data_IF_722177575045
#
_entry.id   IF_722177575045
#
_cell.length_a   1.000
_cell.length_b   1.000
_cell.length_c   1.000
_cell.angle_alpha   90.00
_cell.angle_beta   90.00
_cell.angle_gamma   90.00
#
_symmetry.space_group_name_H-M   'P 1'
#
loop_
_entity.id
_entity.type
_entity.pdbx_description
1 polymer ?
#
# COMPACT_ATOMS: atom_id res chain seq x y z
N UNK A 1 -29.20 -8.64 -13.42
CA UNK A 1 -27.73 -9.23 -13.38
C UNK A 1 -26.87 -7.92 -12.41
N UNK A 2 -27.22 -7.46 -12.00
CA UNK A 2 -26.57 -6.38 -11.42
C UNK A 2 -25.88 -6.84 -10.06
N UNK A 3 -26.42 -7.52 -9.90
CA UNK A 3 -25.44 -7.68 -8.21
C UNK A 3 -24.44 -9.32 -8.35
N UNK A 4 -23.68 -9.31 -9.27
CA UNK A 4 -22.41 -9.84 -9.72
C UNK A 4 -21.26 -9.24 -9.72
N UNK A 5 -21.19 -8.18 -10.24
CA UNK A 5 -20.10 -7.33 -10.68
C UNK A 5 -19.43 -6.70 -9.12
N UNK A 6 -20.57 -6.44 -7.95
CA UNK A 6 -20.09 -5.98 -6.73
C UNK A 6 -19.46 -7.21 -6.09
N UNK A 7 -19.82 -8.55 -6.09
CA UNK A 7 -19.19 -9.14 -5.38
C UNK A 7 -17.77 -9.90 -5.85
N UNK A 8 -17.73 -9.69 -6.79
CA UNK A 8 -16.14 -9.99 -7.91
C UNK A 8 -14.93 -9.33 -7.47
N UNK A 9 -15.40 -7.21 -7.30
CA UNK A 9 -15.12 -6.70 -7.01
C UNK A 9 -14.64 -6.78 -5.68
N UNK A 10 -15.15 -6.72 -4.41
CA UNK A 10 -14.91 -6.72 -2.79
C UNK A 10 -13.68 -6.95 -2.28
N UNK A 11 -12.84 -8.26 -3.17
CA UNK A 11 -11.51 -8.80 -2.36
C UNK A 11 -10.56 -8.21 -2.51
N UNK A 12 -10.60 -7.14 -3.93
CA UNK A 12 -9.73 -6.25 -3.96
C UNK A 12 -9.94 -5.07 -3.54
N UNK A 13 -11.28 -4.73 -3.45
CA UNK A 13 -11.72 -3.35 -2.26
C UNK A 13 -11.25 -3.76 -0.97
N UNK A 14 -11.46 -4.88 -0.41
CA UNK A 14 -10.96 -4.84 0.77
C UNK A 14 -9.21 -5.18 0.94
N UNK A 15 -8.88 -5.62 -0.37
CA UNK A 15 -7.54 -5.37 0.39
C UNK A 15 -6.73 -4.12 0.04
N UNK A 16 -7.48 -3.15 -0.87
CA UNK A 16 -7.05 -1.56 -0.70
C UNK A 16 -7.54 -0.81 -0.01
N UNK A 17 -8.80 -1.27 0.94
CA UNK A 17 -8.61 -0.90 2.21
C UNK A 17 -7.80 -0.76 3.40
N UNK A 18 -7.36 -2.49 3.56
CA UNK A 18 -6.31 -3.18 4.76
C UNK A 18 -5.03 -1.94 3.88
N UNK A 19 -4.96 -1.81 2.65
CA UNK A 19 -3.46 -1.64 2.38
C UNK A 19 -3.37 0.41 2.72
N UNK A 20 -4.54 1.04 3.19
CA UNK A 20 -4.87 2.23 3.40
C UNK A 20 -4.87 2.55 5.37
N UNK A 21 -4.94 1.45 5.87
CA UNK A 21 -4.57 1.39 7.28
C UNK A 21 -3.58 1.38 7.06
N UNK A 22 -2.63 -0.31 6.43
CA UNK A 22 -1.56 -0.11 6.68
C UNK A 22 -0.15 1.01 6.34
N UNK A 23 -0.76 1.98 5.21
CA UNK A 23 0.05 3.33 5.29
C UNK A 23 -0.84 4.16 6.27
N UNK A 24 -1.64 4.39 6.65
CA UNK A 24 -1.64 5.22 8.21
C UNK A 24 -1.09 4.84 8.98
N UNK A 25 -0.90 3.72 9.53
CA UNK A 25 0.06 3.27 10.49
C UNK A 25 1.60 3.48 10.07
N UNK A 26 1.65 3.82 9.17
CA UNK A 26 3.28 3.90 8.84
C UNK A 26 3.71 5.11 9.15
N UNK A 27 4.79 4.94 10.18
CA UNK A 27 5.38 6.42 10.61
C UNK A 27 6.49 7.20 9.71
N UNK A 28 5.72 8.07 8.83
CA UNK A 28 6.71 8.74 7.95
C UNK A 28 7.24 9.95 8.76
N UNK A 29 7.30 10.23 10.15
CA UNK A 29 7.79 11.56 10.77
C UNK A 29 9.28 11.43 10.64
N UNK A 30 9.88 12.73 10.81
CA UNK A 30 10.92 13.10 10.69
C UNK A 30 11.95 11.96 11.89
N UNK A 31 13.40 11.00 11.07
CA UNK A 31 14.03 10.56 11.78
C UNK A 31 14.62 11.22 13.13
N UNK A 32 15.07 10.55 14.24
CA UNK A 32 15.14 10.90 15.46
C UNK A 32 16.80 11.75 15.40
N UNK A 33 16.64 13.10 15.98
CA UNK A 33 17.92 14.09 16.19
C UNK A 33 18.91 13.48 16.44
N UNK A 34 19.29 12.54 17.01
CA UNK A 34 20.49 11.81 17.52
C UNK A 34 21.15 10.49 16.75
N UNK A 35 20.38 10.22 15.87
CA UNK A 35 21.17 9.23 15.09
C UNK A 35 22.24 9.46 14.26
N UNK A 36 23.11 8.56 14.14
CA UNK A 36 24.46 8.59 13.03
C UNK A 36 23.48 8.68 11.69
N UNK A 37 24.94 9.21 10.90
CA UNK A 37 24.88 8.87 9.59
C UNK A 37 24.45 7.54 8.66
N UNK A 38 25.41 6.48 9.33
CA UNK A 38 24.89 5.60 8.75
C UNK A 38 23.55 4.70 9.01
N UNK A 39 23.31 4.82 11.02
CA UNK A 39 21.79 4.48 10.80
C UNK A 39 20.79 5.27 10.29
N UNK A 40 20.73 6.80 9.37
CA UNK A 40 19.61 7.38 9.34
C UNK A 40 19.49 7.06 8.17
N UNK A 41 20.63 6.81 7.28
CA UNK A 41 20.84 6.28 6.09
C UNK A 41 20.30 4.77 6.00
N UNK A 42 20.52 3.50 6.90
CA UNK A 42 19.30 2.56 6.88
C UNK A 42 18.42 2.56 7.10
N UNK A 43 17.78 3.86 8.08
CA UNK A 43 16.63 4.16 8.31
C UNK A 43 15.87 4.21 6.65
N UNK A 44 16.10 5.00 6.30
CA UNK A 44 16.04 6.33 5.06
C UNK A 44 16.02 4.79 4.16
N UNK A 45 16.86 3.90 3.82
CA UNK A 45 16.74 2.64 2.82
C UNK A 45 15.45 1.81 3.37
N UNK A 46 15.28 1.51 4.56
CA UNK A 46 14.31 0.33 5.11
C UNK A 46 12.94 1.24 5.12
N UNK A 47 12.84 2.90 5.31
CA UNK A 47 11.30 3.04 4.99
C UNK A 47 10.81 3.49 2.98
N UNK A 48 12.31 3.61 2.22
CA UNK A 48 12.12 3.81 0.73
C UNK A 48 11.33 2.12 0.66
N UNK A 49 12.34 0.80 1.05
CA UNK A 49 11.72 -0.18 0.54
C UNK A 49 10.13 -0.96 0.81
N UNK A 50 10.04 -0.55 2.18
CA UNK A 50 8.31 -0.49 2.83
C UNK A 50 7.29 0.10 1.71
N UNK A 51 7.72 1.78 1.49
CA UNK A 51 7.35 2.63 0.40
C UNK A 51 6.75 1.83 -0.46
N UNK A 52 7.99 1.49 -1.84
CA UNK A 52 8.13 1.24 -2.68
C UNK A 52 6.96 -0.17 -2.58
N UNK A 53 6.90 -0.96 -1.82
CA UNK A 53 6.35 -2.48 -1.90
C UNK A 53 5.15 -2.27 -1.72
N UNK A 54 3.86 -1.31 -1.04
CA UNK A 54 2.67 -0.73 -0.82
C UNK A 54 2.54 0.08 -2.08
N UNK A 55 3.54 0.63 -2.57
CA UNK A 55 3.15 1.34 -4.03
C UNK A 55 2.73 -0.01 -5.16
N UNK A 56 3.29 -0.88 -5.26
CA UNK A 56 3.48 -2.09 -6.04
C UNK A 56 1.80 -2.73 -5.51
N UNK A 57 1.81 -2.78 -4.49
CA UNK A 57 0.57 -3.67 -4.31
C UNK A 57 -0.69 -2.47 -4.57
N UNK A 58 -0.89 -1.53 -4.05
CA UNK A 58 -1.77 -0.85 -4.78
C UNK A 58 -1.72 -1.03 -5.75
N UNK A 59 -1.44 -0.75 -7.18
CA UNK A 59 -1.08 -0.88 -8.20
C UNK A 59 -1.70 -2.17 -9.04
N UNK A 60 -1.00 -3.30 -8.29
CA UNK A 60 -1.50 -5.09 -8.60
C UNK A 60 -3.38 -4.79 -7.99
N UNK A 61 -3.76 -4.31 -6.50
CA UNK A 61 -4.65 -4.23 -6.52
C UNK A 61 -5.84 -3.12 -7.03
N UNK A 62 -5.22 -2.19 -7.76
CA UNK A 62 -6.29 -1.03 -8.67
C UNK A 62 -6.11 -2.08 -10.04
N UNK A 63 -5.55 -2.58 -10.33
CA UNK A 63 -5.23 -3.50 -12.18
C UNK A 63 -6.42 -4.65 -11.69
N UNK A 64 -6.46 -5.45 -10.93
CA UNK A 64 -7.54 -6.34 -10.72
C UNK A 64 -8.93 -5.90 -10.50
N UNK A 65 -9.04 -4.58 -9.80
CA UNK A 65 -10.75 -4.25 -9.93
C UNK A 65 -10.70 -3.74 -10.96
N UNK A 66 -9.67 -3.25 -12.17
CA UNK A 66 -9.92 -2.72 -12.96
C UNK A 66 -10.60 -4.14 -13.87
N UNK A 67 -9.71 -5.31 -14.37
CA UNK A 67 -10.18 -5.81 -14.73
C UNK A 67 -11.33 -6.71 -14.74
N UNK A 68 -12.13 -6.50 -13.14
CA UNK A 68 -12.85 -6.98 -12.53
C UNK A 68 -14.30 -6.08 -13.25
N UNK A 69 -14.09 -4.96 -13.22
CA UNK A 69 -15.26 -3.59 -13.87
C UNK A 69 -15.25 -3.96 -14.77
N UNK A 70 -14.08 -4.37 -15.94
CA UNK A 70 -14.61 -4.44 -17.52
C UNK A 70 -15.43 -5.95 -18.03
N UNK A 71 -15.44 -6.81 -16.57
CA UNK A 71 -15.74 -8.15 -17.31
C UNK A 71 -17.08 -8.37 -16.51
#
# INVERSE_FOLDING_TARGET
>A
MSTSISKTAEPAKARIGKLISEVGELNLSQSEPHLSKEELRHEYEVRRRIIKEKIVRHGLYMNTLEETNRT
#
